data_IF_989525401782
#
_entry.id   IF_989525401782
#
_cell.length_a   1.000
_cell.length_b   1.000
_cell.length_c   1.000
_cell.angle_alpha   90.00
_cell.angle_beta   90.00
_cell.angle_gamma   90.00
#
_symmetry.space_group_name_H-M   'P 1'
#
loop_
_entity.id
_entity.type
_entity.pdbx_description
1 polymer ?
#
# COMPACT_ATOMS: atom_id res chain seq x y z
N UNK A 1 -5.81 -28.05 3.06
CA UNK A 1 -5.56 -26.72 2.32
C UNK A 1 -5.19 -25.73 3.84
N UNK A 2 -3.85 -25.27 3.95
CA UNK A 2 -3.86 -24.24 4.80
C UNK A 2 -3.72 -23.15 4.37
N UNK A 3 -4.33 -22.11 5.58
CA UNK A 3 -3.77 -20.72 5.66
C UNK A 3 -5.40 -19.80 4.34
N UNK A 4 -5.35 -18.79 4.87
CA UNK A 4 -5.21 -18.33 5.96
C UNK A 4 -7.22 -17.58 6.77
N UNK A 5 -7.64 -17.89 7.75
CA UNK A 5 -8.71 -17.69 8.67
C UNK A 5 -7.90 -16.19 9.12
N UNK A 6 -8.43 -15.09 8.39
CA UNK A 6 -7.82 -13.09 8.75
C UNK A 6 -8.58 -12.74 7.50
N UNK A 7 -10.12 -12.49 6.91
CA UNK A 7 -10.61 -11.14 6.44
C UNK A 7 -10.44 -9.98 7.69
N UNK A 8 -9.87 -10.08 8.17
CA UNK A 8 -9.84 -8.79 9.59
C UNK A 8 -8.53 -7.61 8.35
N UNK A 9 -9.80 -6.92 7.23
CA UNK A 9 -9.72 -5.60 6.50
C UNK A 9 -8.04 -5.06 6.55
N UNK A 10 -7.27 -5.98 6.22
CA UNK A 10 -5.89 -6.06 5.69
C UNK A 10 -6.14 -5.38 4.62
N UNK A 11 -5.72 -3.69 4.71
CA UNK A 11 -5.27 -2.82 3.58
C UNK A 11 -3.58 -3.13 2.99
N UNK A 12 -3.58 -3.19 1.82
CA UNK A 12 -2.19 -3.47 0.89
C UNK A 12 -2.04 -2.56 0.10
N UNK A 13 -0.87 -1.74 -0.34
CA UNK A 13 -0.39 -0.83 -1.63
C UNK A 13 1.01 -1.29 -1.64
N UNK A 14 1.50 -1.12 -2.99
CA UNK A 14 2.61 -1.23 -3.35
C UNK A 14 3.44 0.11 -3.81
N UNK A 15 4.50 0.29 -3.20
CA UNK A 15 5.18 1.85 -3.17
C UNK A 15 6.32 1.61 -4.05
N UNK A 16 6.39 2.28 -4.75
CA UNK A 16 8.26 2.58 -5.15
C UNK A 16 8.80 3.92 -4.79
N UNK A 17 10.00 3.79 -4.10
CA UNK A 17 9.86 5.08 -3.71
C UNK A 17 11.36 5.76 -4.68
N UNK A 18 11.82 5.18 -5.79
CA UNK A 18 12.50 5.43 -6.70
C UNK A 18 11.99 6.22 -7.70
N UNK A 19 10.72 5.52 -8.40
CA UNK A 19 9.67 6.11 -9.62
C UNK A 19 8.49 7.34 -8.52
N UNK A 20 9.15 7.03 -7.26
CA UNK A 20 7.46 8.19 -6.65
C UNK A 20 6.37 7.33 -7.08
N UNK A 21 6.09 6.39 -7.13
CA UNK A 21 4.71 5.97 -7.72
C UNK A 21 4.55 4.73 -6.53
N UNK A 22 2.65 5.05 -6.21
CA UNK A 22 1.73 4.08 -5.38
C UNK A 22 1.14 3.25 -6.17
N UNK A 23 0.92 2.20 -6.38
CA UNK A 23 0.19 1.21 -6.89
C UNK A 23 -1.08 0.27 -5.71
N UNK A 24 -2.24 0.42 -6.27
CA UNK A 24 -2.89 -0.98 -5.18
C UNK A 24 -3.08 -2.37 -5.68
N UNK A 25 -1.79 -2.44 -6.82
CA UNK A 25 -1.91 -3.61 -7.11
C UNK A 25 -0.51 -4.37 -7.39
N UNK A 26 -0.19 -5.31 -7.13
CA UNK A 26 1.51 -6.15 -7.33
C UNK A 26 2.23 -5.43 -8.32
N UNK A 27 3.16 -4.55 -8.30
CA UNK A 27 3.84 -4.17 -9.57
C UNK A 27 5.40 -4.40 -8.81
N UNK A 28 6.25 -5.08 -10.44
CA UNK A 28 7.54 -5.49 -10.13
C UNK A 28 8.15 -3.77 -9.91
N UNK A 29 9.12 -3.73 -8.82
CA UNK A 29 10.17 -2.95 -8.24
C UNK A 29 9.12 -2.09 -7.03
N UNK A 30 8.03 -2.34 -6.70
CA UNK A 30 7.23 -1.90 -6.09
C UNK A 30 7.77 -2.91 -4.78
N UNK A 31 7.34 -2.06 -3.11
CA UNK A 31 7.71 -2.48 -2.43
C UNK A 31 6.18 -2.57 -1.34
N UNK A 32 5.45 -3.80 -1.29
CA UNK A 32 4.16 -3.99 -0.12
C UNK A 32 4.52 -3.57 0.67
N UNK A 33 3.41 -2.62 1.10
CA UNK A 33 2.94 -2.09 2.18
C UNK A 33 1.59 -2.71 2.94
N UNK A 34 1.43 -3.68 4.15
CA UNK A 34 0.62 -4.07 4.24
C UNK A 34 -0.20 -3.70 5.92
N UNK A 35 -1.19 -2.56 5.99
CA UNK A 35 -1.67 -2.16 6.78
C UNK A 35 -2.99 -2.88 8.01
N UNK A 36 -3.58 -2.92 9.15
CA UNK A 36 -4.47 -3.79 9.76
C UNK A 36 -5.47 -2.38 10.18
N UNK A 37 -5.27 -1.46 9.76
CA UNK A 37 -5.69 -0.03 10.41
C UNK A 37 -5.79 0.86 9.15
N UNK A 38 -7.15 0.74 8.76
CA UNK A 38 -7.71 1.87 7.74
C UNK A 38 -7.24 3.13 7.82
N UNK A 39 -7.17 4.01 9.25
CA UNK A 39 -6.41 5.26 9.01
C UNK A 39 -5.04 5.47 9.18
N UNK A 40 -4.35 4.01 9.35
CA UNK A 40 -2.88 4.03 9.06
C UNK A 40 -2.75 4.00 7.97
N UNK A 41 -3.05 3.01 6.99
CA UNK A 41 -3.31 3.36 5.54
C UNK A 41 -3.90 4.88 4.84
N UNK A 42 -4.62 5.18 5.46
CA UNK A 42 -5.28 6.45 4.70
C UNK A 42 -4.13 7.56 4.94
N UNK A 43 -3.66 7.31 6.20
CA UNK A 43 -2.47 8.55 6.62
C UNK A 43 -1.38 8.62 5.57
N UNK A 44 -1.23 7.49 5.27
CA UNK A 44 0.46 6.85 4.47
C UNK A 44 0.22 7.49 3.48
N UNK A 45 -1.20 6.82 2.50
CA UNK A 45 -1.81 7.76 1.34
C UNK A 45 -1.69 8.86 1.32
N UNK A 46 -2.24 9.80 2.26
CA UNK A 46 -1.93 11.45 1.97
C UNK A 46 -0.67 11.61 1.93
N UNK A 47 0.28 11.00 3.29
CA UNK A 47 1.51 11.32 2.95
C UNK A 47 2.31 11.21 2.15
N UNK A 48 1.79 10.49 1.10
CA UNK A 48 2.62 10.47 -0.36
C UNK A 48 1.94 11.09 -1.30
N UNK A 49 0.88 11.44 -1.34
CA UNK A 49 0.19 12.36 -1.85
C UNK A 49 0.83 13.97 -1.60
N UNK A 50 0.76 14.28 -0.28
CA UNK A 50 2.01 15.65 -0.18
C UNK A 50 3.45 15.33 -0.35
N UNK A 51 3.86 14.40 -0.49
CA UNK A 51 5.05 14.14 -1.57
C UNK A 51 5.26 13.95 -3.11
N UNK A 52 4.14 14.27 -3.69
CA UNK A 52 3.80 14.07 -5.06
C UNK A 52 4.28 13.20 -5.60
N UNK A 53 4.07 11.65 -4.74
CA UNK A 53 3.62 10.63 -5.30
C UNK A 53 2.54 10.31 -6.47
N UNK A 54 2.83 9.47 -7.93
CA UNK A 54 1.79 9.26 -8.51
C UNK A 54 1.04 7.98 -8.03
N UNK A 55 -0.02 8.29 -8.59
CA UNK A 55 -0.95 6.46 -8.10
C UNK A 55 -0.97 6.41 -9.64
N UNK A 56 -1.03 4.74 -9.78
CA UNK A 56 -1.18 4.05 -10.90
C UNK A 56 -1.89 2.70 -10.41
#
# INVERSE_FOLDING_TARGET
>A
MEKAVASENLWRVWVDTSRRIVSFHEEEGCKLLEFRSRELFLSCVDQYTGMQYRYQ
#
